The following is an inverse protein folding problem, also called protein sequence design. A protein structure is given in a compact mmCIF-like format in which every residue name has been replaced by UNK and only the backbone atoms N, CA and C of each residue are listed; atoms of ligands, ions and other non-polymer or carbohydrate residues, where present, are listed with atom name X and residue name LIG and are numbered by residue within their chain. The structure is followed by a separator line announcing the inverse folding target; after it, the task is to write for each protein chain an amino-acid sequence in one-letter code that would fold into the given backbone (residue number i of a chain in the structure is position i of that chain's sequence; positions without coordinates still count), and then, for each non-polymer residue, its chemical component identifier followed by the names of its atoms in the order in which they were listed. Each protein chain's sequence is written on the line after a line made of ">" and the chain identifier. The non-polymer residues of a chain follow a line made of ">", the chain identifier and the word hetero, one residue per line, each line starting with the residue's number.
data_IF_512206950114
#
_entry.id   IF_512206950114
#
_cell.length_a   1.000
_cell.length_b   1.000
_cell.length_c   1.000
_cell.angle_alpha   90.00
_cell.angle_beta   90.00
_cell.angle_gamma   90.00
#
_symmetry.space_group_name_H-M   'P 1'
#
loop_
_entity.id
_entity.type
_entity.pdbx_description
1 polymer ?
#
# COMPACT_ATOMS: atom_id res chain seq x y z
N UNK A 1 1.51 3.51 -1.63
CA UNK A 1 1.11 3.88 -0.53
C UNK A 1 2.21 4.67 -0.25
N UNK A 2 3.73 4.85 0.15
CA UNK A 2 4.95 5.06 0.29
C UNK A 2 5.27 6.29 -0.47
N UNK A 3 5.20 6.65 -1.71
CA UNK A 3 5.38 7.77 -2.32
C UNK A 3 4.59 8.52 -2.59
N UNK A 4 3.14 8.13 -2.06
CA UNK A 4 2.13 9.57 -1.80
C UNK A 4 2.86 10.57 -0.87
N UNK A 5 2.80 9.65 0.46
CA UNK A 5 3.51 9.93 2.04
C UNK A 5 4.91 11.19 1.62
N UNK A 6 5.56 10.30 1.11
CA UNK A 6 6.84 11.56 0.41
C UNK A 6 6.80 12.05 -0.50
N UNK A 7 6.38 11.98 -1.96
CA UNK A 7 5.95 12.54 -2.75
C UNK A 7 7.71 12.65 -3.46
N UNK A 8 8.27 11.49 -3.34
CA UNK A 8 9.31 10.74 -4.10
C UNK A 8 8.80 9.20 -4.74
N UNK A 9 10.37 9.43 -5.36
CA UNK A 9 10.23 8.04 -5.67
C UNK A 9 10.51 7.02 -4.61
N UNK A 10 10.42 5.73 -4.52
CA UNK A 10 10.59 4.94 -3.55
C UNK A 10 12.39 4.47 -3.46
N UNK A 11 12.85 4.70 -2.52
CA UNK A 11 14.00 4.08 -2.64
C UNK A 11 14.75 5.76 -3.37
N UNK A 12 14.48 6.56 -3.10
CA UNK A 12 15.19 7.57 -4.14
C UNK A 12 17.00 7.84 -3.61
N UNK A 13 17.31 7.87 -1.93
CA UNK A 13 18.46 7.58 -1.46
C UNK A 13 19.34 6.40 -2.26
N UNK A 14 18.69 5.48 -2.81
CA UNK A 14 19.97 4.45 -3.17
C UNK A 14 20.09 4.05 -4.87
N UNK A 15 21.17 3.60 -5.08
CA UNK A 15 21.24 3.28 -6.41
C UNK A 15 20.47 2.13 -6.81
N UNK A 16 19.92 2.19 -7.88
CA UNK A 16 19.15 1.44 -8.93
C UNK A 16 19.89 0.11 -9.58
N UNK A 17 20.22 -0.63 -8.78
CA UNK A 17 21.01 -1.97 -9.37
C UNK A 17 21.09 -2.97 -8.67
N UNK A 18 21.86 -4.06 -8.45
CA UNK A 18 21.34 -4.97 -8.24
C UNK A 18 21.75 -5.78 -6.81
N UNK A 19 22.53 -4.85 -6.13
CA UNK A 19 22.46 -4.57 -4.75
C UNK A 19 21.23 -3.93 -4.04
N UNK A 20 20.69 -3.30 -4.84
CA UNK A 20 19.18 -2.78 -4.27
C UNK A 20 18.21 -3.81 -3.75
N UNK A 21 18.34 -4.53 -5.07
CA UNK A 21 17.61 -6.16 -5.07
C UNK A 21 17.84 -6.88 -3.99
N UNK A 22 19.41 -7.24 -3.86
CA UNK A 22 19.67 -7.95 -2.69
C UNK A 22 18.90 -7.60 -1.17
N UNK A 23 19.45 -6.37 -0.66
CA UNK A 23 18.63 -5.38 0.23
C UNK A 23 17.34 -5.24 -0.14
N UNK A 24 16.29 -5.56 -0.69
CA UNK A 24 14.74 -5.66 -0.85
C UNK A 24 14.30 -7.35 -0.28
N UNK A 25 15.37 -8.12 -1.64
CA UNK A 25 14.59 -9.65 -1.34
C UNK A 25 15.10 -10.22 0.27
N UNK A 26 16.16 -10.00 0.25
CA UNK A 26 17.19 -10.77 1.39
C UNK A 26 17.09 -9.95 2.80
N UNK A 27 17.26 -8.77 2.62
CA UNK A 27 17.88 -7.98 3.90
C UNK A 27 16.32 -7.57 4.37
N UNK A 28 15.27 -7.24 3.55
CA UNK A 28 13.97 -7.07 3.82
C UNK A 28 14.44 -5.80 4.06
N UNK A 29 14.67 -5.12 3.40
CA UNK A 29 14.76 -3.26 2.96
C UNK A 29 13.62 -2.65 2.65
N UNK A 30 12.93 -1.79 3.45
CA UNK A 30 11.29 -1.59 2.83
C UNK A 30 11.70 0.07 3.01
N UNK A 31 10.89 0.52 2.14
CA UNK A 31 10.78 2.41 2.30
C UNK A 31 10.09 2.92 3.34
N UNK A 32 10.71 4.17 3.30
CA UNK A 32 10.02 4.73 4.49
C UNK A 32 9.21 6.02 4.48
N UNK A 33 8.45 6.07 5.36
CA UNK A 33 7.07 6.95 5.26
C UNK A 33 7.87 8.00 5.98
N UNK A 34 6.81 9.36 5.03
CA UNK A 34 7.24 10.64 5.79
C UNK A 34 7.11 10.80 7.15
N UNK A 35 7.35 11.90 7.96
CA UNK A 35 6.93 11.90 9.31
C UNK A 35 6.24 12.81 8.79
N UNK A 36 4.99 12.05 10.13
CA UNK A 36 3.30 12.34 10.18
C UNK A 36 2.47 11.56 9.62
N UNK A 37 2.91 10.63 8.59
CA UNK A 37 1.81 9.80 7.81
C UNK A 37 1.31 8.96 9.17
N UNK A 38 0.08 8.78 8.78
CA UNK A 38 -0.84 8.02 9.86
C UNK A 38 -0.83 7.16 10.14
N UNK A 39 -0.48 6.44 11.16
CA UNK A 39 0.16 4.70 11.65
C UNK A 39 -1.06 3.55 11.34
N UNK A 40 -2.05 3.82 11.09
CA UNK A 40 -2.70 3.07 10.24
C UNK A 40 -2.36 2.77 8.91
N UNK A 41 -2.61 3.90 8.15
CA UNK A 41 -2.00 3.82 6.77
C UNK A 41 -0.51 2.85 6.87
N UNK A 42 0.34 3.31 7.45
CA UNK A 42 1.98 2.58 7.56
C UNK A 42 1.06 1.39 8.03
N UNK A 43 0.85 0.82 8.70
CA UNK A 43 0.31 -0.60 9.21
C UNK A 43 -0.11 -1.29 8.30
N UNK A 44 -1.22 -0.78 7.60
CA UNK A 44 -1.67 -1.60 5.97
C UNK A 44 -0.78 -1.00 4.98
N UNK A 45 0.44 -0.65 4.58
CA UNK A 45 1.17 -0.70 4.03
C UNK A 45 2.26 -1.81 4.07
N UNK A 46 2.70 -1.76 5.59
CA UNK A 46 3.38 -2.60 5.91
C UNK A 46 3.23 -4.10 5.69
N UNK A 47 1.71 -4.42 5.82
CA UNK A 47 1.04 -5.44 5.76
C UNK A 47 0.96 -6.13 4.24
N UNK A 48 1.02 -5.11 3.20
CA UNK A 48 0.84 -5.32 1.62
C UNK A 48 2.15 -5.53 1.30
N UNK A 49 3.27 -5.41 2.21
CA UNK A 49 5.00 -5.56 2.09
C UNK A 49 5.53 -6.66 2.60
N UNK A 50 5.04 -7.24 3.14
CA UNK A 50 5.06 -8.98 3.91
C UNK A 50 5.98 -9.69 3.05
N UNK A 51 7.22 -10.63 3.22
CA UNK A 51 7.35 -11.65 2.09
C UNK A 51 6.13 -12.79 2.00
N UNK A 52 6.01 -13.22 2.47
CA UNK A 52 5.08 -14.02 2.01
C UNK A 52 3.36 -13.77 1.42
N UNK A 53 3.11 -14.22 0.62
CA UNK A 53 2.00 -13.87 -0.66
C UNK A 53 0.93 -14.04 0.27
N UNK A 54 0.74 -15.00 0.90
CA UNK A 54 -0.73 -15.72 1.43
C UNK A 54 -1.00 -14.82 3.02
N UNK A 55 -0.35 -14.07 3.25
CA UNK A 55 -0.64 -12.91 4.88
C UNK A 55 -0.47 -11.80 4.27
N UNK A 56 -0.48 -11.48 2.82
CA UNK A 56 -0.76 -9.97 2.05
C UNK A 56 -2.53 -9.81 2.33
N UNK A 57 -2.68 -8.76 2.88
CA UNK A 57 -4.12 -8.63 2.77
C UNK A 57 -4.53 -8.26 0.80
N UNK A 58 -5.65 -8.92 0.50
CA UNK A 58 -6.20 -9.28 -0.41
C UNK A 58 -6.85 -7.63 -0.78
N UNK A 59 -7.15 -7.12 -2.04
CA UNK A 59 -7.58 -6.23 -2.63
C UNK A 59 -8.67 -5.64 -1.88
N UNK A 60 -9.73 -6.79 -1.89
CA UNK A 60 -10.93 -6.34 -0.78
C UNK A 60 -10.75 -5.53 0.44
N UNK A 61 -9.94 -6.17 1.38
CA UNK A 61 -9.76 -5.80 2.62
C UNK A 61 -8.99 -4.32 2.40
N UNK A 62 -7.83 -4.24 1.59
CA UNK A 62 -7.51 -2.98 0.93
C UNK A 62 -8.25 -1.63 0.88
N UNK A 63 -9.50 -2.25 0.08
CA UNK A 63 -10.10 -0.92 -0.79
C UNK A 63 -11.09 -0.77 0.58
N UNK A 64 -11.67 -2.30 1.60
CA UNK A 64 -12.62 -2.07 3.17
C UNK A 64 -12.15 -0.97 3.77
N UNK A 65 -10.57 -0.57 3.92
CA UNK A 65 -10.03 -0.07 4.85
C UNK A 65 -10.17 1.14 4.63
N UNK A 66 -9.38 1.72 2.93
CA UNK A 66 -9.13 3.21 2.82
C UNK A 66 -11.02 3.69 2.51
N UNK A 67 -11.48 3.08 1.94
CA UNK A 67 -13.15 3.61 2.14
C UNK A 67 -13.50 3.63 3.72
N UNK A 68 -13.02 2.62 4.25
CA UNK A 68 -13.69 3.62 5.98
C UNK A 68 -12.84 4.33 6.61
N UNK A 69 -11.86 4.39 6.43
CA UNK A 69 -10.78 5.67 7.02
C UNK A 69 -11.29 7.27 6.13
N UNK A 70 -12.00 6.91 4.47
CA UNK A 70 -12.14 8.43 4.10
C UNK A 70 -13.53 8.95 4.80
N UNK A 71 -14.56 7.70 4.80
CA UNK A 71 -15.65 7.62 5.20
C UNK A 71 -16.04 8.54 7.36
N UNK A 72 -14.96 8.41 7.89
CA UNK A 72 -14.38 9.05 8.98
C UNK A 72 -14.34 10.09 9.11
N UNK A 73 -12.87 10.56 8.00
CA UNK A 73 -12.98 11.75 7.54
C UNK A 73 -13.51 12.70 7.13
N UNK A 74 -14.31 12.05 6.35
CA UNK A 74 -15.68 13.07 6.10
C UNK A 74 -17.09 13.42 6.52
N UNK A 75 -17.09 12.43 7.63
CA UNK A 75 -17.88 12.32 8.35
C UNK A 75 -19.22 12.57 7.52
N UNK A 76 -19.19 11.18 7.29
CA UNK A 76 -20.39 10.73 6.24
C UNK A 76 -21.21 10.37 6.91
N UNK A 77 -21.86 10.21 7.82
CA UNK A 77 -22.72 9.26 8.56
C UNK A 77 -24.06 8.25 7.66
N UNK A 78 -23.67 7.97 6.49
CA UNK A 78 -23.73 6.72 5.47
C UNK A 78 -23.39 5.76 6.04
N UNK A 79 -24.38 4.78 6.89
CA UNK A 79 -24.89 3.73 7.49
C UNK A 79 -23.40 2.67 7.54
N UNK A 80 -22.04 2.53 7.44
CA UNK A 80 -21.23 1.87 6.86
C UNK A 80 -21.88 0.36 6.23
N UNK A 81 -22.51 0.03 6.83
CA UNK A 81 -24.05 -1.44 5.96
C UNK A 81 -24.05 -0.81 4.81
N UNK A 82 -24.20 0.37 4.48
CA UNK A 82 -24.80 0.75 3.09
C UNK A 82 -23.60 0.40 2.05
N UNK A 83 -22.57 0.81 2.21
CA UNK A 83 -20.86 0.89 1.96
C UNK A 83 -20.56 -0.36 1.38
N UNK A 84 -21.11 -1.80 2.46
CA UNK A 84 -20.79 -3.27 2.51
C UNK A 84 -21.77 -3.49 0.80
N UNK A 85 -22.89 -3.33 0.97
CA UNK A 85 -23.69 -3.50 0.42
C UNK A 85 -23.47 -3.22 -0.91
N UNK A 86 -23.15 -1.37 -1.13
CA UNK A 86 -22.72 -1.12 -2.66
C UNK A 86 -21.14 -1.46 -3.06
N UNK A 87 -20.44 -2.32 -2.23
CA UNK A 87 -19.58 -2.62 -2.37
C UNK A 87 -19.34 -4.12 -2.93
N UNK A 88 -20.40 -4.67 -2.38
CA UNK A 88 -21.02 -6.54 -2.81
C UNK A 88 -21.43 -6.37 -4.16
N UNK A 89 -22.22 -5.50 -4.63
CA UNK A 89 -23.33 -5.21 -5.50
C UNK A 89 -22.31 -4.43 -6.98
N UNK A 90 -21.46 -3.77 -6.40
CA UNK A 90 -20.10 -2.91 -7.57
C UNK A 90 -19.24 -3.97 -8.03
N UNK A 91 -18.68 -4.69 -7.12
CA UNK A 91 -17.76 -5.64 -6.99
C UNK A 91 -18.05 -7.12 -7.83
N UNK A 92 -19.39 -7.38 -7.78
CA UNK A 92 -20.00 -8.75 -7.66
C UNK A 92 -19.32 -10.05 -7.59
N UNK A 93 -17.93 -9.70 -6.43
CA UNK A 93 -17.45 -10.90 -5.87
C UNK A 93 -18.26 -11.77 -4.99
N UNK A 94 -17.70 -12.98 -5.52
CA UNK A 94 -19.13 -14.49 -4.66
C UNK A 94 -18.78 -14.14 -3.56
N UNK A 95 -18.88 -13.38 -2.60
CA UNK A 95 -18.92 -13.68 -1.00
C UNK A 95 -18.86 -14.62 -0.52
N UNK A 96 -17.89 -15.58 0.04
CA UNK A 96 -17.71 -16.67 0.66
C UNK A 96 -17.75 -16.56 2.21
N UNK A 97 -18.16 -17.32 3.09
CA UNK A 97 -18.80 -16.91 3.95
C UNK A 97 -17.38 -16.41 5.05
N UNK A 98 -15.84 -16.68 4.52
CA UNK A 98 -15.10 -16.10 5.61
C UNK A 98 -14.42 -14.96 4.86
N UNK A 99 -14.82 -14.34 3.96
CA UNK A 99 -14.64 -13.33 3.86
C UNK A 99 -15.38 -12.04 4.40
N UNK A 100 -16.68 -12.24 4.29
CA UNK A 100 -17.67 -12.23 5.08
C UNK A 100 -17.42 -11.73 7.18
N UNK A 101 -16.85 -12.68 7.61
CA UNK A 101 -16.48 -12.69 8.88
C UNK A 101 -14.43 -11.78 9.21
N UNK A 102 -14.35 -11.44 7.88
CA UNK A 102 -13.23 -10.79 8.44
C UNK A 102 -13.42 -9.05 7.98
N UNK A 103 -14.58 -8.82 7.37
CA UNK A 103 -15.92 -8.13 6.96
C UNK A 103 -15.86 -6.82 8.15
N UNK A 104 -16.95 -8.15 9.25
CA UNK A 104 -17.24 -7.57 10.38
C UNK A 104 -16.39 -7.38 11.77
N UNK A 105 -15.51 -8.72 11.78
CA UNK A 105 -13.89 -8.19 12.73
C UNK A 105 -13.42 -6.71 12.05
N UNK A 106 -13.33 -6.40 10.84
CA UNK A 106 -12.75 -5.13 10.76
C UNK A 106 -13.90 -3.78 10.82
N UNK A 107 -14.99 -3.78 10.41
CA UNK A 107 -16.14 -3.11 11.14
C UNK A 107 -15.56 -2.87 12.56
N UNK A 108 -15.75 -3.70 13.47
CA UNK A 108 -15.50 -3.77 14.85
C UNK A 108 -14.15 -2.75 15.18
N UNK A 109 -13.40 -3.30 14.65
CA UNK A 109 -11.88 -2.41 14.66
C UNK A 109 -12.16 -1.41 14.30
N UNK A 110 -12.79 -0.63 13.49
CA UNK A 110 -12.82 0.93 12.88
C UNK A 110 -13.71 1.46 13.65
N UNK A 111 -14.61 0.92 14.29
CA UNK A 111 -15.78 1.77 15.37
C UNK A 111 -15.05 2.18 16.37
N UNK A 112 -14.29 1.02 16.84
CA UNK A 112 -13.85 1.50 18.25
C UNK A 112 -12.39 2.26 18.24
N UNK A 113 -11.83 2.33 16.88
CA UNK A 113 -10.33 3.32 16.65
C UNK A 113 -11.00 4.57 16.05
N UNK A 114 -12.64 4.94 15.65
CA UNK A 114 -12.61 5.76 15.29
C UNK A 114 -12.13 7.77 14.72
N UNK A 115 -12.27 7.36 16.54
CA UNK A 115 -11.17 9.04 16.96
C UNK A 115 -10.19 9.47 16.82
N UNK A 116 -9.43 7.57 17.28
CA UNK A 116 -7.87 7.34 16.71
C UNK A 116 -7.64 7.58 15.41
N UNK A 117 -8.32 7.10 14.83
CA UNK A 117 -7.88 7.23 13.45
C UNK A 117 -8.01 8.67 12.44
N UNK A 118 -9.37 9.24 12.86
CA UNK A 118 -9.83 10.71 12.25
C UNK A 118 -8.66 11.30 12.72
N UNK A 119 -8.20 11.24 14.52
CA UNK A 119 -6.89 12.24 14.87
C UNK A 119 -5.73 11.91 14.19
N UNK A 120 -5.09 10.53 13.68
CA UNK A 120 -3.99 11.10 13.39
C UNK A 120 -4.10 11.09 12.02
N UNK A 121 -5.45 11.53 10.85
CA UNK A 121 -4.80 12.20 9.85
C UNK A 121 -5.09 13.52 9.64
N UNK A 122 -5.82 13.97 10.46
CA UNK A 122 -5.97 15.56 10.74
C UNK A 122 -4.50 16.16 11.09
N UNK A 123 -3.64 15.44 12.53
CA UNK A 123 -2.10 15.31 12.60
C UNK A 123 -1.51 15.99 11.07
N UNK A 124 -1.80 14.55 10.52
CA UNK A 124 -1.14 14.18 9.21
C UNK A 124 -0.94 15.25 8.35
N UNK A 125 -2.37 16.18 8.14
CA UNK A 125 -3.00 17.06 7.00
C UNK A 125 -1.97 18.54 7.92
N UNK A 126 -2.02 18.93 9.54
CA UNK A 126 -1.99 20.00 9.75
C UNK A 126 0.29 20.04 9.62
N UNK A 127 0.55 19.05 9.85
CA UNK A 127 1.79 19.13 9.36
C UNK A 127 2.55 18.77 7.87
N UNK A 128 1.22 18.74 6.67
CA UNK A 128 1.88 18.75 5.77
C UNK A 128 1.78 19.83 5.10
N UNK A 129 1.15 20.65 6.06
CA UNK A 129 0.64 22.33 5.68
C UNK A 129 2.13 22.86 5.70
N UNK A 130 3.00 22.45 6.63
CA UNK A 130 4.60 23.11 7.48
C UNK A 130 5.09 22.56 6.53
N UNK A 131 4.68 21.85 5.20
CA UNK A 131 6.04 21.25 4.31
C UNK A 131 5.80 22.00 3.49
N UNK A 132 5.04 22.55 3.03
CA UNK A 132 4.61 22.99 1.51
C UNK A 132 5.47 24.67 0.78
N UNK A 133 5.68 25.28 2.39
CA UNK A 133 6.87 26.09 2.13
C UNK A 133 7.79 26.00 1.45
N UNK A 134 8.66 24.44 1.46
CA UNK A 134 9.69 23.79 0.46
C UNK A 134 9.70 23.67 -0.47
N UNK A 135 8.28 23.83 -1.14
CA UNK A 135 8.57 23.34 -2.90
C UNK A 135 9.29 23.92 -4.07
N UNK A 136 10.49 23.44 -3.64
CA UNK A 136 11.19 23.42 -4.79
C UNK A 136 10.75 22.84 -5.53
N UNK A 137 11.04 22.89 -7.41
CA UNK A 137 10.14 23.02 -9.10
C UNK A 137 10.31 21.51 -8.83
N UNK A 138 9.36 20.72 -9.11
CA UNK A 138 9.02 19.86 -9.22
C UNK A 138 9.34 19.17 -11.12
N UNK A 139 10.49 18.85 -11.53
CA UNK A 139 11.04 19.19 -13.02
C UNK A 139 11.51 18.09 -13.32
N UNK A 140 10.83 16.69 -12.47
CA UNK A 140 10.79 15.78 -12.78
C UNK A 140 9.44 14.70 -12.89
N UNK A 141 9.10 14.58 -14.06
CA UNK A 141 7.23 13.74 -14.39
C UNK A 141 8.18 12.12 -13.81
N UNK A 142 7.29 11.32 -13.70
CA UNK A 142 7.53 10.35 -12.69
C UNK A 142 7.42 9.38 -14.15
N UNK A 143 8.96 9.08 -14.41
CA UNK A 143 9.24 8.26 -15.70
C UNK A 143 10.35 7.39 -14.51
N UNK A 144 9.51 5.91 -14.68
CA UNK A 144 10.41 4.71 -14.30
C UNK A 144 12.00 4.64 -14.80
N UNK A 145 12.61 4.39 -14.56
CA UNK A 145 14.01 4.12 -14.82
C UNK A 145 13.79 2.52 -15.52
N UNK A 146 13.74 1.61 -16.43
CA UNK A 146 14.39 0.73 -16.68
C UNK A 146 14.53 -0.17 -16.48
N UNK A 147 14.50 -1.25 -16.02
CA UNK A 147 15.16 -2.90 -15.03
C UNK A 147 15.41 -3.66 -16.35
N UNK A 148 16.63 -4.07 -15.98
CA UNK A 148 17.01 -5.47 -16.42
C UNK A 148 17.29 -6.69 -15.86
N UNK A 149 15.73 -6.96 -16.24
CA UNK A 149 15.55 -7.67 -14.96
C UNK A 149 15.55 -9.16 -15.32
N UNK A 150 16.07 -9.36 -17.07
CA UNK A 150 17.09 -10.79 -16.72
C UNK A 150 18.39 -11.01 -15.96
N UNK A 151 18.89 -9.44 -16.06
CA UNK A 151 20.47 -9.66 -15.68
C UNK A 151 20.22 -9.89 -13.93
N UNK A 152 18.94 -9.24 -13.60
CA UNK A 152 18.62 -9.53 -12.30
C UNK A 152 18.55 -11.12 -11.83
N UNK A 153 17.81 -11.71 -12.66
CA UNK A 153 17.32 -13.11 -12.67
C UNK A 153 18.29 -14.38 -12.83
N UNK A 154 19.24 -13.78 -13.91
CA UNK A 154 20.36 -14.35 -13.82
C UNK A 154 20.88 -14.59 -12.42
N UNK A 155 21.53 -13.61 -11.88
CA UNK A 155 22.22 -13.16 -10.85
C UNK A 155 21.36 -14.25 -9.46
N UNK A 156 20.45 -13.59 -9.37
CA UNK A 156 19.62 -14.37 -8.13
C UNK A 156 18.99 -15.76 -8.29
N UNK A 157 19.27 -16.26 -9.50
CA UNK A 157 19.49 -17.76 -9.48
C UNK A 157 20.71 -18.18 -9.04
N UNK A 158 22.22 -17.77 -9.80
CA UNK A 158 22.92 -18.16 -9.63
C UNK A 158 23.55 -18.06 -7.44
N UNK A 159 22.81 -17.52 -7.34
CA UNK A 159 23.20 -16.70 -5.81
C UNK A 159 22.07 -18.08 -4.87
N UNK A 160 21.58 -19.12 -5.90
CA UNK A 160 20.33 -19.86 -5.12
C UNK A 160 19.71 -19.09 -4.07
N UNK A 161 19.24 -17.78 -4.26
CA UNK A 161 18.37 -17.09 -3.64
C UNK A 161 16.88 -17.16 -4.38
N UNK A 162 15.66 -18.10 -4.24
CA UNK A 162 14.39 -18.02 -4.15
C UNK A 162 14.25 -17.93 -5.52
N UNK A 163 12.90 -18.83 -5.96
CA UNK A 163 12.31 -18.80 -7.19
C UNK A 163 11.28 -17.34 -7.34
N UNK A 164 12.15 -16.36 -8.27
CA UNK A 164 11.19 -15.34 -8.72
C UNK A 164 10.07 -15.49 -9.09
N UNK A 165 8.96 -15.37 -8.43
CA UNK A 165 7.29 -15.54 -9.16
C UNK A 165 7.48 -15.58 -10.39
N UNK A 166 6.86 -16.70 -11.00
CA UNK A 166 6.92 -17.26 -12.42
C UNK A 166 6.66 -15.77 -12.76
N UNK A 167 7.54 -15.60 -14.35
CA UNK A 167 6.57 -14.54 -15.05
C UNK A 167 5.68 -14.72 -15.20
N UNK A 168 4.51 -12.94 -14.86
CA UNK A 168 3.51 -13.33 -15.02
C UNK A 168 3.37 -13.00 -16.70
N UNK A 169 3.23 -13.48 -17.55
CA UNK A 169 2.72 -13.79 -18.74
C UNK A 169 1.29 -13.03 -18.64
N UNK A 170 2.04 -11.76 -18.86
CA UNK A 170 0.44 -10.48 -19.81
C UNK A 170 0.17 -10.98 -20.53
N UNK A 171 -1.00 -11.49 -20.69
CA UNK A 171 -1.67 -12.27 -22.14
C UNK A 171 -1.25 -11.13 -23.31
N UNK A 172 -1.17 -11.30 -24.40
CA UNK A 172 -1.04 -10.97 -25.15
C UNK A 172 -2.32 -10.48 -25.62
N UNK A 173 -3.28 -9.45 -25.05
CA UNK A 173 -4.64 -8.83 -25.48
C UNK A 173 -4.67 -8.46 -26.82
N UNK A 174 -5.53 -9.37 -27.74
CA UNK A 174 -5.93 -9.36 -28.90
C UNK A 174 -7.34 -8.62 -28.83
#
# INVERSE_FOLDING_TARGET
>A
MVEMTTRQRSFNDYKFDFDLVVMICNFGLRPKFAPGTPNCYVELANQCMIPDPEKQPNICEIITKLDGWLNIIENKNEFFGEIIAELDTKWNIGANESENKIEKQFLGDLVENESRIKKQFLESDELSKNFSVLTEKFNNIYTSKPYNISEICSRLSKMGITKCASIIEVPDDI
#
